data_IF_242199790790
#
_entry.id   IF_242199790790
#
_cell.length_a   1.000
_cell.length_b   1.000
_cell.length_c   1.000
_cell.angle_alpha   90.00
_cell.angle_beta   90.00
_cell.angle_gamma   90.00
#
_symmetry.space_group_name_H-M   'P 1'
#
loop_
_entity.id
_entity.type
_entity.pdbx_description
1 polymer ?
#
# COMPACT_ATOMS: atom_id res chain seq x y z
N UNK A 1 14.86 -10.78 -76.94
CA UNK A 1 14.37 -9.74 -76.40
C UNK A 1 13.48 -9.67 -74.32
N UNK A 2 14.58 -9.00 -74.03
CA UNK A 2 15.15 -9.55 -72.32
C UNK A 2 13.64 -9.35 -71.68
N UNK A 3 13.95 -9.99 -70.59
CA UNK A 3 13.24 -10.53 -69.00
C UNK A 3 13.95 -10.56 -68.03
N UNK A 4 14.17 -9.98 -67.43
CA UNK A 4 15.61 -10.04 -66.16
C UNK A 4 14.03 -10.43 -65.08
N UNK A 5 14.53 -11.61 -64.70
CA UNK A 5 14.31 -11.75 -63.39
C UNK A 5 14.84 -11.80 -62.06
N UNK A 6 13.89 -10.54 -61.15
CA UNK A 6 15.00 -9.77 -59.76
C UNK A 6 14.45 -10.86 -58.93
N UNK A 7 14.89 -11.91 -58.76
CA UNK A 7 14.87 -12.48 -56.84
C UNK A 7 14.81 -11.43 -55.54
N UNK A 8 13.49 -11.17 -55.09
CA UNK A 8 13.45 -10.65 -54.06
C UNK A 8 13.85 -11.83 -52.97
N UNK A 9 14.83 -11.59 -51.85
CA UNK A 9 15.11 -12.31 -50.78
C UNK A 9 13.71 -11.70 -49.32
N UNK A 10 13.57 -12.40 -48.62
CA UNK A 10 12.49 -12.42 -47.83
C UNK A 10 13.11 -11.08 -46.68
N UNK A 11 12.26 -10.75 -46.22
CA UNK A 11 11.75 -9.59 -45.39
C UNK A 11 12.26 -10.24 -43.37
N UNK A 12 13.60 -10.81 -43.58
CA UNK A 12 14.14 -10.50 -41.83
C UNK A 12 14.47 -9.04 -41.49
N UNK A 13 14.31 -8.10 -41.58
CA UNK A 13 13.89 -7.30 -41.05
C UNK A 13 12.84 -6.42 -39.77
N UNK A 14 11.54 -7.06 -40.19
CA UNK A 14 10.64 -6.83 -39.27
C UNK A 14 10.07 -7.84 -38.12
N UNK A 15 10.66 -8.54 -37.91
CA UNK A 15 10.63 -9.13 -36.46
C UNK A 15 11.80 -9.25 -35.15
N UNK A 16 13.01 -8.24 -35.17
CA UNK A 16 13.59 -7.45 -34.66
C UNK A 16 13.00 -6.23 -34.12
N UNK A 17 12.49 -5.55 -34.55
CA UNK A 17 11.76 -4.54 -34.47
C UNK A 17 10.79 -4.61 -33.26
N UNK A 18 9.96 -6.06 -32.55
CA UNK A 18 8.63 -5.70 -31.96
C UNK A 18 9.69 -6.38 -30.58
N UNK A 19 11.09 -6.92 -30.83
CA UNK A 19 11.59 -7.52 -29.37
C UNK A 19 12.23 -6.15 -28.60
N UNK A 20 12.40 -5.00 -28.90
CA UNK A 20 13.15 -4.38 -28.23
C UNK A 20 12.55 -2.96 -28.04
N UNK A 21 10.96 -3.35 -27.24
CA UNK A 21 10.47 -1.75 -26.70
C UNK A 21 9.33 -2.55 -25.61
N UNK A 22 9.14 -3.22 -25.03
CA UNK A 22 8.74 -4.24 -24.01
C UNK A 22 9.76 -2.82 -22.79
N UNK A 23 9.49 -1.41 -22.94
CA UNK A 23 9.65 -1.04 -21.58
C UNK A 23 8.85 -1.89 -20.33
N UNK A 24 9.60 -2.32 -19.13
CA UNK A 24 9.40 -2.97 -18.24
C UNK A 24 8.81 -1.45 -17.67
N UNK A 25 7.24 -1.93 -17.39
CA UNK A 25 6.26 -0.49 -17.07
C UNK A 25 7.09 -0.81 -15.71
N UNK A 26 7.25 0.64 -14.72
CA UNK A 26 7.88 0.72 -13.46
C UNK A 26 6.63 -0.02 -12.75
N UNK A 27 6.82 -0.50 -12.12
CA UNK A 27 5.87 -1.25 -11.15
C UNK A 27 4.86 -0.23 -10.71
N UNK A 28 4.88 0.62 -10.53
CA UNK A 28 4.48 1.84 -9.86
C UNK A 28 3.62 2.89 -11.08
N UNK A 29 3.96 2.34 -12.48
CA UNK A 29 2.89 2.48 -13.73
C UNK A 29 1.70 1.68 -13.38
N UNK A 30 2.27 0.90 -13.40
CA UNK A 30 1.24 -0.48 -13.20
C UNK A 30 0.31 -0.38 -12.04
N UNK A 31 0.86 0.17 -10.86
CA UNK A 31 -0.24 0.11 -9.95
C UNK A 31 -1.36 1.64 -9.96
N UNK A 32 -0.53 2.60 -10.53
CA UNK A 32 -1.22 3.74 -10.88
C UNK A 32 -2.63 3.72 -11.97
N UNK A 33 -1.93 2.98 -12.34
CA UNK A 33 -2.96 2.42 -14.13
C UNK A 33 -4.17 1.30 -13.34
N UNK A 34 -4.46 1.27 -12.29
CA UNK A 34 -5.54 1.01 -11.16
C UNK A 34 -6.17 1.74 -10.46
N UNK A 35 -7.35 1.57 -10.15
CA UNK A 35 -8.76 2.15 -9.63
C UNK A 35 -8.29 2.44 -8.19
N UNK A 36 -8.18 1.18 -7.91
CA UNK A 36 -7.98 0.95 -6.03
C UNK A 36 -6.40 0.22 -5.97
N UNK A 37 -5.70 1.01 -4.91
CA UNK A 37 -4.73 0.44 -4.46
C UNK A 37 -5.02 0.05 -2.88
N UNK A 38 -4.75 -1.05 -2.85
CA UNK A 38 -4.47 -1.69 -1.11
C UNK A 38 -3.81 -1.94 -0.70
N UNK A 39 -3.32 -1.12 0.75
CA UNK A 39 -1.73 -1.50 1.51
C UNK A 39 -2.30 -2.59 2.54
N UNK A 40 -1.84 -3.69 2.56
CA UNK A 40 -1.49 -4.48 3.54
C UNK A 40 -0.10 -5.19 4.00
N UNK A 41 -0.28 -5.40 5.24
CA UNK A 41 1.33 -5.58 6.05
C UNK A 41 1.04 -5.95 7.29
N UNK A 42 2.02 -6.48 8.32
CA UNK A 42 1.95 -6.44 9.78
C UNK A 42 1.45 -4.96 10.41
N UNK A 43 1.38 -4.62 11.39
CA UNK A 43 1.33 -4.16 12.19
C UNK A 43 2.62 -3.60 12.20
N UNK A 44 3.19 -1.55 11.97
CA UNK A 44 3.96 -0.83 12.24
C UNK A 44 5.07 -1.21 11.19
N UNK A 45 5.09 -1.75 9.95
CA UNK A 45 5.53 -1.50 8.79
C UNK A 45 5.70 -0.51 8.12
N UNK A 46 5.16 0.29 8.66
CA UNK A 46 4.89 1.65 7.63
C UNK A 46 3.95 2.11 6.79
N UNK A 47 3.25 1.14 6.66
CA UNK A 47 2.02 1.17 5.44
C UNK A 47 1.57 2.54 4.91
N UNK A 48 0.56 3.29 6.33
CA UNK A 48 0.87 4.88 6.08
C UNK A 48 1.36 5.78 5.41
N UNK A 49 2.71 5.42 5.73
CA UNK A 49 4.07 6.51 5.05
C UNK A 49 4.14 5.66 3.73
N UNK A 50 4.07 4.62 3.75
CA UNK A 50 3.77 4.16 2.05
C UNK A 50 2.70 4.38 0.85
N UNK A 51 1.52 4.57 1.74
CA UNK A 51 0.52 4.95 1.77
C UNK A 51 0.52 6.51 0.81
N UNK A 52 0.54 7.27 1.73
CA UNK A 52 0.90 8.27 1.85
C UNK A 52 2.03 8.91 0.41
N UNK A 53 3.01 8.34 0.39
CA UNK A 53 4.22 8.43 -0.78
C UNK A 53 3.56 7.85 -1.79
N UNK A 54 3.29 6.78 -2.01
CA UNK A 54 1.97 6.49 -3.64
C UNK A 54 1.11 7.60 -3.85
N UNK A 55 0.81 8.16 -2.77
CA UNK A 55 -0.69 9.13 -2.76
C UNK A 55 0.29 10.52 -3.37
N UNK A 56 1.32 10.53 -2.82
CA UNK A 56 1.72 12.07 -3.31
C UNK A 56 2.47 11.65 -4.81
N UNK A 57 3.06 10.66 -5.35
CA UNK A 57 3.60 10.23 -6.52
C UNK A 57 2.72 10.28 -7.52
N UNK A 58 1.42 10.07 -7.29
CA UNK A 58 -0.09 9.61 -8.28
C UNK A 58 -0.40 11.21 -8.58
N UNK A 59 0.10 12.28 -7.65
CA UNK A 59 -0.70 13.66 -7.71
C UNK A 59 0.67 14.44 -8.19
N UNK A 60 1.80 13.72 -8.04
CA UNK A 60 2.73 14.51 -8.79
C UNK A 60 2.74 14.33 -10.30
N UNK A 61 1.92 13.34 -10.72
CA UNK A 61 2.21 12.41 -12.00
C UNK A 61 0.62 13.22 -12.45
N UNK A 62 -0.10 14.38 -11.83
CA UNK A 62 -1.39 14.70 -12.42
C UNK A 62 -2.55 13.75 -12.13
N UNK A 63 -2.70 13.08 -11.75
CA UNK A 63 -3.82 11.96 -10.98
C UNK A 63 -4.72 12.72 -10.10
N UNK A 64 -6.03 13.23 -10.09
CA UNK A 64 -6.25 13.09 -8.60
C UNK A 64 -6.39 11.50 -8.02
N UNK A 65 -5.55 11.77 -6.92
CA UNK A 65 -5.22 10.46 -5.68
C UNK A 65 -6.68 10.70 -4.24
N UNK A 66 -7.37 9.75 -3.96
CA UNK A 66 -7.71 9.82 -2.95
C UNK A 66 -6.93 8.41 -1.93
N UNK A 67 -6.27 8.85 -0.62
CA UNK A 67 -5.91 8.33 -0.03
C UNK A 67 -7.21 8.02 1.44
N UNK A 68 -7.00 6.97 1.26
CA UNK A 68 -8.27 6.43 2.43
C UNK A 68 -7.42 5.84 3.47
N UNK A 69 -7.70 6.12 5.13
CA UNK A 69 -7.57 5.82 6.41
C UNK A 69 -8.63 4.89 7.06
N UNK A 70 -8.29 4.36 7.31
CA UNK A 70 -9.45 3.95 8.08
C UNK A 70 -8.59 3.45 9.62
N UNK A 71 -9.99 3.98 10.25
CA UNK A 71 -9.81 3.76 12.32
C UNK A 71 -8.73 4.42 12.53
N UNK A 72 -8.01 5.38 11.63
CA UNK A 72 -6.28 5.81 12.06
C UNK A 72 -6.60 7.22 12.44
N UNK A 73 -5.63 7.53 13.79
CA UNK A 73 -5.71 8.92 14.31
C UNK A 73 -4.96 9.81 13.38
N UNK A 74 -4.68 9.59 11.89
CA UNK A 74 -4.53 10.75 10.84
C UNK A 74 -3.04 10.83 10.53
N UNK A 75 -2.59 9.64 10.55
CA UNK A 75 -1.20 9.54 10.25
C UNK A 75 -0.53 10.17 9.01
N UNK A 76 -1.37 9.39 8.07
CA UNK A 76 -0.94 9.69 6.79
C UNK A 76 -1.00 11.11 6.09
N UNK A 77 -1.69 11.68 6.34
CA UNK A 77 -2.27 13.59 5.57
C UNK A 77 -0.95 14.31 7.04
N UNK A 78 -0.58 13.92 8.41
CA UNK A 78 0.34 14.55 9.17
C UNK A 78 1.71 14.37 8.30
N UNK A 79 2.08 13.41 7.98
CA UNK A 79 3.28 13.12 6.47
C UNK A 79 3.50 13.84 5.73
N UNK A 80 1.86 14.47 5.02
CA UNK A 80 1.91 15.50 3.54
C UNK A 80 1.78 16.73 4.24
N UNK A 81 2.44 17.21 5.65
CA UNK A 81 2.60 18.57 6.14
C UNK A 81 0.85 18.99 6.18
N UNK A 82 -0.75 17.98 6.24
CA UNK A 82 -1.33 18.66 6.05
C UNK A 82 -2.29 18.30 7.78
N UNK A 83 -3.62 19.60 7.90
CA UNK A 83 -4.29 19.55 8.97
C UNK A 83 -4.76 18.00 8.94
N UNK A 84 -5.30 17.49 10.32
CA UNK A 84 -5.89 16.49 10.33
C UNK A 84 -7.46 16.56 9.57
N UNK A 85 -7.54 15.40 9.01
CA UNK A 85 -8.89 14.87 8.20
C UNK A 85 -9.52 14.33 8.96
N UNK A 86 -11.25 14.42 9.03
CA UNK A 86 -12.70 13.72 9.14
C UNK A 86 -12.69 12.94 8.00
N UNK A 87 -14.07 12.82 8.39
CA UNK A 87 -15.02 11.55 7.81
C UNK A 87 -15.09 12.41 6.32
N UNK A 88 -15.17 13.79 5.93
CA UNK A 88 -15.07 14.53 4.68
C UNK A 88 -13.88 14.12 3.54
N UNK A 89 -14.51 13.82 2.44
CA UNK A 89 -13.15 14.08 1.26
C UNK A 89 -12.35 15.34 1.57
N UNK A 90 -11.13 15.45 1.59
CA UNK A 90 -10.57 16.54 1.94
C UNK A 90 -9.75 17.22 0.67
N UNK A 91 -9.26 17.93 0.05
CA UNK A 91 -8.27 18.04 -0.23
C UNK A 91 -6.83 18.66 0.21
N UNK A 92 -6.18 18.17 0.30
CA UNK A 92 -4.67 18.24 1.05
C UNK A 92 -3.45 19.03 0.61
N UNK A 93 -3.50 18.37 -0.60
CA UNK A 93 -2.32 19.35 -2.07
C UNK A 93 -3.83 19.17 -3.03
N UNK A 94 -3.07 20.06 -3.88
CA UNK A 94 -3.60 20.18 -5.39
C UNK A 94 -3.71 18.25 -6.24
N UNK A 95 -4.72 17.88 -6.20
CA UNK A 95 -4.74 16.87 -7.08
C UNK A 95 -4.92 15.59 -5.89
N UNK A 96 -4.46 15.75 -4.27
CA UNK A 96 -4.32 14.81 -3.50
C UNK A 96 -5.32 15.42 -2.58
N UNK A 97 -6.16 14.52 -1.94
CA UNK A 97 -7.67 14.04 -1.25
C UNK A 97 -7.09 13.22 -0.21
N UNK A 98 -7.81 13.09 0.55
CA UNK A 98 -7.95 12.50 1.83
C UNK A 98 -9.16 12.30 2.71
N UNK A 99 -8.97 10.85 3.23
CA UNK A 99 -10.82 11.05 4.16
C UNK A 99 -10.02 9.96 5.14
N UNK A 100 -10.59 9.81 6.01
CA UNK A 100 -10.64 8.96 7.39
C UNK A 100 -11.90 8.31 7.59
N UNK A 101 -11.70 7.12 7.22
CA UNK A 101 -12.71 5.88 7.75
C UNK A 101 -13.74 5.65 9.01
N UNK A 102 -14.27 6.52 9.63
CA UNK A 102 -14.83 5.92 11.55
C UNK A 102 -15.86 5.02 10.56
N UNK A 103 -16.16 3.83 11.00
CA UNK A 103 -16.93 2.46 10.98
C UNK A 103 -18.27 2.95 11.35
N UNK A 104 -18.53 3.72 12.67
CA UNK A 104 -20.08 4.39 13.03
C UNK A 104 -20.94 4.98 12.53
N UNK A 105 -19.42 6.34 12.40
CA UNK A 105 -20.49 7.47 11.23
C UNK A 105 -20.39 6.49 9.70
N UNK A 106 -20.04 5.79 9.15
CA UNK A 106 -20.35 5.31 8.10
C UNK A 106 -22.00 4.19 7.92
N UNK A 107 -21.93 3.75 9.09
CA UNK A 107 -23.12 2.85 9.25
C UNK A 107 -24.15 4.20 10.01
N UNK A 108 -24.24 5.34 10.31
CA UNK A 108 -25.26 5.99 10.46
C UNK A 108 -25.30 6.67 9.31
N UNK A 109 -24.54 7.18 8.18
CA UNK A 109 -24.88 7.29 6.68
C UNK A 109 -25.51 6.36 6.25
N UNK A 110 -25.18 5.09 6.07
CA UNK A 110 -26.29 3.93 5.82
C UNK A 110 -27.99 4.29 6.55
N UNK A 111 -27.89 3.88 7.66
CA UNK A 111 -28.92 3.59 8.72
C UNK A 111 -30.35 5.20 7.91
N UNK A 112 -29.38 6.25 7.71
CA UNK A 112 -29.99 7.78 7.32
C UNK A 112 -30.79 7.71 6.07
N UNK A 113 -29.19 6.53 4.93
CA UNK A 113 -29.96 6.27 3.69
C UNK A 113 -30.79 5.53 3.37
N UNK A 114 -31.28 4.62 3.69
CA UNK A 114 -32.16 3.28 4.14
C UNK A 114 -33.28 4.42 4.77
N UNK A 115 -33.28 4.65 5.69
CA UNK A 115 -34.23 5.30 6.59
C UNK A 115 -34.33 6.57 5.88
N UNK A 116 -35.48 7.11 4.69
CA UNK A 116 -35.64 8.11 4.45
C UNK A 116 -36.31 8.89 5.15
N UNK A 117 -36.81 8.71 6.15
CA UNK A 117 -37.65 9.72 7.46
C UNK A 117 -36.40 10.02 8.43
N UNK A 118 -35.93 11.75 8.42
CA UNK A 118 -34.87 11.66 9.56
C UNK A 118 -34.94 11.28 10.78
N UNK A 119 -36.42 10.95 11.53
CA UNK A 119 -36.75 10.92 13.03
C UNK A 119 -37.04 9.30 13.11
N UNK A 120 -37.05 8.91 12.44
CA UNK A 120 -36.73 7.32 12.41
C UNK A 120 -35.71 7.04 12.47
N UNK A 121 -34.34 7.47 11.34
CA UNK A 121 -33.61 7.25 11.54
C UNK A 121 -32.91 7.60 12.61
N UNK A 122 -33.16 8.96 13.14
CA UNK A 122 -32.49 9.11 14.78
C UNK A 122 -32.23 8.24 15.39
N UNK A 123 -34.33 7.74 15.61
CA UNK A 123 -34.47 7.28 16.81
C UNK A 123 -33.81 5.74 17.04
N UNK A 124 -33.50 4.85 15.85
CA UNK A 124 -33.12 3.97 15.37
C UNK A 124 -31.45 4.46 16.20
N UNK A 125 -30.56 4.99 15.38
CA UNK A 125 -29.43 5.55 15.37
C UNK A 125 -29.04 5.81 17.09
N UNK A 126 -30.39 6.19 17.72
CA UNK A 126 -30.34 6.75 19.15
C UNK A 126 -30.65 5.22 20.29
N UNK A 127 -30.82 4.40 19.50
CA UNK A 127 -31.32 2.53 20.36
C UNK A 127 -30.33 2.47 20.72
N UNK A 128 -29.99 2.05 22.32
CA UNK A 128 -29.21 1.13 22.79
C UNK A 128 -28.85 -0.60 21.84
N UNK A 129 -30.06 -0.79 21.18
CA UNK A 129 -30.17 -2.37 20.69
C UNK A 129 -29.26 -1.74 19.50
N UNK A 130 -29.47 -0.42 18.61
CA UNK A 130 -28.74 -1.18 17.55
C UNK A 130 -27.19 -0.71 17.65
N UNK A 131 -26.75 -0.16 18.95
CA UNK A 131 -25.42 0.14 19.25
C UNK A 131 -25.01 -1.34 19.67
N UNK A 132 -25.26 -2.38 20.41
CA UNK A 132 -25.46 -3.28 20.68
C UNK A 132 -25.33 -4.07 19.75
N UNK A 133 -25.99 -4.05 18.73
CA UNK A 133 -26.24 -4.95 17.26
C UNK A 133 -24.97 -5.03 16.27
N UNK A 134 -24.46 -3.56 16.33
CA UNK A 134 -23.37 -3.00 15.23
C UNK A 134 -22.32 -3.38 15.84
N UNK A 135 -21.81 -3.62 17.37
CA UNK A 135 -20.70 -3.78 17.80
C UNK A 135 -20.37 -5.32 18.09
N UNK A 136 -22.07 -6.05 18.18
CA UNK A 136 -21.68 -7.32 18.52
C UNK A 136 -21.26 -8.17 17.29
N UNK A 137 -22.30 -7.63 15.67
CA UNK A 137 -22.03 -8.23 14.47
C UNK A 137 -20.51 -8.50 14.38
N UNK A 138 -19.83 -9.56 14.17
CA UNK A 138 -18.82 -10.03 13.78
C UNK A 138 -18.51 -9.56 12.16
N UNK A 139 -17.86 -9.22 11.54
CA UNK A 139 -17.43 -8.14 10.17
C UNK A 139 -18.35 -7.29 9.46
N UNK A 140 -19.73 -7.06 10.33
CA UNK A 140 -20.21 -5.63 9.84
C UNK A 140 -19.64 -4.32 9.56
N UNK A 141 -18.47 -3.93 10.41
CA UNK A 141 -17.88 -3.09 10.42
C UNK A 141 -17.22 -2.70 9.11
N UNK A 142 -16.55 -3.81 9.00
CA UNK A 142 -15.44 -4.65 8.09
C UNK A 142 -16.28 -4.06 6.69
N UNK A 143 -17.20 -4.98 6.45
CA UNK A 143 -18.00 -4.72 5.46
C UNK A 143 -18.84 -3.38 4.63
N UNK A 144 -19.25 -2.65 6.12
CA UNK A 144 -19.91 -1.50 5.75
C UNK A 144 -18.04 -0.34 5.10
N UNK A 145 -16.84 -0.64 5.54
CA UNK A 145 -15.97 0.15 4.93
C UNK A 145 -15.78 -0.28 3.94
N UNK A 146 -15.69 -1.28 3.28
CA UNK A 146 -15.56 -2.31 1.97
C UNK A 146 -16.59 -1.50 1.05
N UNK A 147 -17.59 -1.59 1.55
CA UNK A 147 -18.95 -1.07 1.07
C UNK A 147 -18.58 0.23 0.62
N UNK A 148 -18.01 1.75 1.46
CA UNK A 148 -17.85 2.85 1.46
C UNK A 148 -16.72 2.91 0.39
N UNK A 149 -15.62 2.39 0.42
CA UNK A 149 -14.26 1.77 -0.26
C UNK A 149 -14.82 1.37 -2.36
N UNK A 150 -15.77 0.70 -1.90
CA UNK A 150 -16.06 0.59 -3.58
C UNK A 150 -17.51 2.32 -3.93
N UNK A 151 -17.64 2.81 -3.21
CA UNK A 151 -18.86 3.90 -3.37
C UNK A 151 -17.77 5.11 -3.99
N UNK A 152 -16.62 5.18 -3.55
CA UNK A 152 -15.65 5.94 -3.66
C UNK A 152 -14.64 5.71 -4.89
N UNK A 153 -14.27 4.19 -5.09
CA UNK A 153 -14.23 4.14 -6.62
C UNK A 153 -14.83 4.31 -7.62
N UNK A 154 -15.89 4.11 -7.54
CA UNK A 154 -17.00 3.68 -8.27
C UNK A 154 -17.85 5.65 -8.17
N UNK A 155 -16.90 6.26 -7.39
CA UNK A 155 -17.48 7.91 -7.52
C UNK A 155 -17.82 8.60 -9.00
N UNK A 156 -18.67 9.30 -9.41
CA UNK A 156 -18.50 9.90 -10.62
C UNK A 156 -18.32 11.34 -10.54
N UNK A 157 -17.63 12.27 -11.37
CA UNK A 157 -18.10 13.73 -11.13
C UNK A 157 -19.55 14.22 -11.75
N UNK A 158 -20.25 14.91 -11.40
CA UNK A 158 -22.12 15.25 -12.20
C UNK A 158 -21.75 14.61 -12.84
N UNK A 159 -22.28 15.93 -13.83
CA UNK A 159 -22.45 15.84 -15.71
C UNK A 159 -21.00 14.90 -16.44
N UNK A 160 -19.50 14.84 -16.16
CA UNK A 160 -18.64 14.67 -16.98
C UNK A 160 -19.03 13.00 -17.11
N UNK A 161 -19.21 11.99 -15.82
CA UNK A 161 -19.16 10.91 -16.06
C UNK A 161 -18.07 10.33 -15.69
N UNK A 162 -16.98 10.97 -15.79
CA UNK A 162 -15.75 10.66 -15.02
C UNK A 162 -15.50 10.22 -14.06
N UNK A 163 -14.37 9.51 -13.61
CA UNK A 163 -14.17 9.34 -12.43
C UNK A 163 -13.95 9.97 -11.15
N UNK A 164 -14.23 10.75 -10.08
CA UNK A 164 -14.03 11.48 -9.35
C UNK A 164 -12.61 11.68 -8.81
N UNK A 165 -12.05 10.14 -8.73
CA UNK A 165 -10.12 10.00 -8.59
C UNK A 165 -10.16 8.76 -10.07
N UNK A 166 -9.08 9.18 -10.22
CA UNK A 166 -7.87 8.30 -11.01
C UNK A 166 -7.43 6.96 -10.21
N UNK A 167 -7.19 7.49 -8.80
CA UNK A 167 -6.96 6.19 -7.56
C UNK A 167 -7.48 6.52 -6.54
N UNK A 168 -7.91 5.29 -6.07
CA UNK A 168 -8.09 5.19 -4.71
C UNK A 168 -7.11 4.91 -3.80
N UNK A 169 -6.49 4.61 -3.31
CA UNK A 169 -5.37 4.33 -2.27
C UNK A 169 -5.51 4.15 -0.83
N UNK A 170 -5.59 3.08 -0.52
CA UNK A 170 -6.37 2.49 0.89
C UNK A 170 -5.08 2.00 1.85
N UNK A 171 -5.51 2.50 2.96
CA UNK A 171 -4.39 2.14 4.23
C UNK A 171 -5.00 1.27 5.22
N UNK A 172 -5.37 -0.47 4.71
CA UNK A 172 -5.94 -1.14 5.21
C UNK A 172 -5.10 -1.55 6.90
N UNK A 173 -6.16 -2.30 7.42
CA UNK A 173 -5.82 -2.57 8.85
C UNK A 173 -4.42 -3.36 8.83
N UNK A 174 -3.85 -3.59 10.24
CA UNK A 174 -2.43 -4.22 10.06
C UNK A 174 -3.13 -6.26 9.71
N UNK A 175 -2.30 -7.05 8.97
CA UNK A 175 -2.40 -8.29 8.17
C UNK A 175 -3.09 -8.73 9.43
N UNK A 176 -3.13 -8.96 10.92
CA UNK A 176 -3.99 -9.62 11.74
C UNK A 176 -5.67 -9.37 11.49
N UNK A 177 -6.01 -8.42 11.39
CA UNK A 177 -6.88 -7.90 11.03
C UNK A 177 -6.98 -7.55 9.33
N UNK A 178 -6.26 -7.27 8.82
CA UNK A 178 -6.28 -6.91 7.52
C UNK A 178 -6.63 -7.69 6.29
N UNK A 179 -6.36 -9.39 6.52
CA UNK A 179 -6.81 -10.54 5.97
C UNK A 179 -8.53 -10.83 6.26
N UNK A 180 -8.64 -10.60 7.99
CA UNK A 180 -9.76 -10.85 7.97
C UNK A 180 -11.23 -9.78 7.13
N UNK A 181 -10.40 -8.70 7.48
CA UNK A 181 -11.01 -7.27 6.60
C UNK A 181 -11.14 -7.50 5.33
N UNK A 182 -10.42 -8.61 4.92
CA UNK A 182 -10.61 -8.99 3.31
C UNK A 182 -11.35 -10.13 2.60
N UNK A 183 -11.26 -11.03 4.25
CA UNK A 183 -12.29 -11.92 3.76
C UNK A 183 -13.90 -11.91 4.44
N UNK A 184 -14.13 -10.62 5.04
CA UNK A 184 -15.52 -10.86 5.31
C UNK A 184 -16.97 -10.62 4.20
N UNK A 185 -16.10 -9.77 3.22
CA UNK A 185 -17.60 -9.98 1.44
C UNK A 185 -17.57 -11.11 1.33
N UNK A 186 -16.59 -12.23 1.78
CA UNK A 186 -16.72 -14.10 1.45
C UNK A 186 -17.65 -14.24 2.52
N UNK A 187 -17.45 -14.34 3.49
CA UNK A 187 -17.97 -14.62 4.84
C UNK A 187 -19.58 -13.95 5.01
N UNK A 188 -19.74 -12.95 4.45
CA UNK A 188 -20.94 -12.17 4.47
C UNK A 188 -22.00 -12.84 3.34
N UNK A 189 -21.38 -12.96 2.05
CA UNK A 189 -21.90 -13.72 0.97
C UNK A 189 -22.23 -15.22 1.38
N UNK A 190 -21.57 -15.70 1.95
CA UNK A 190 -21.84 -16.93 2.14
C UNK A 190 -23.38 -17.15 3.08
N UNK A 191 -23.30 -16.17 4.41
CA UNK A 191 -24.24 -16.23 5.30
C UNK A 191 -25.50 -15.77 4.88
N UNK A 192 -25.42 -14.88 4.00
CA UNK A 192 -26.53 -14.44 3.31
C UNK A 192 -26.31 -13.87 1.68
N UNK A 193 -26.66 -15.15 1.10
CA UNK A 193 -26.58 -14.79 -0.12
C UNK A 193 -27.62 -14.03 -1.20
N UNK A 194 -28.66 -13.82 -0.36
CA UNK A 194 -29.58 -12.90 -0.91
C UNK A 194 -29.88 -11.99 -0.33
N UNK A 195 -30.77 -10.95 -0.37
CA UNK A 195 -30.95 -9.58 -0.30
C UNK A 195 -29.55 -8.77 -0.06
N UNK A 196 -29.59 -7.02 0.60
CA UNK A 196 -28.84 -6.43 0.34
C UNK A 196 -27.48 -6.54 0.43
N UNK A 197 -27.56 -7.15 1.68
CA UNK A 197 -26.21 -7.53 2.19
C UNK A 197 -25.21 -8.08 1.01
N UNK A 198 -25.86 -9.40 0.76
CA UNK A 198 -25.24 -10.08 0.01
C UNK A 198 -24.87 -10.05 -1.59
N UNK A 199 -25.62 -9.13 -2.41
CA UNK A 199 -25.50 -8.11 -3.87
C UNK A 199 -24.80 -7.42 -2.82
N UNK A 200 -24.34 -6.67 -1.90
CA UNK A 200 -23.10 -5.36 -1.74
C UNK A 200 -21.99 -6.68 -1.64
N UNK A 201 -21.99 -7.51 -0.66
CA UNK A 201 -20.70 -8.38 -0.91
C UNK A 201 -20.00 -8.88 -2.03
N UNK A 202 -21.35 -9.19 -2.73
CA UNK A 202 -20.51 -9.54 -4.32
C UNK A 202 -20.08 -8.19 -5.15
N UNK A 203 -20.76 -7.49 -4.99
CA UNK A 203 -19.83 -6.19 -5.44
C UNK A 203 -18.72 -5.89 -5.29
N UNK A 204 -18.41 -5.96 -3.85
CA UNK A 204 -16.96 -6.06 -3.57
C UNK A 204 -16.19 -7.06 -3.77
N UNK A 205 -16.24 -8.00 -3.23
CA UNK A 205 -15.47 -9.76 -4.46
C UNK A 205 -15.20 -8.83 -5.34
N UNK A 206 -16.39 -8.68 -6.31
CA UNK A 206 -15.89 -8.90 -7.95
C UNK A 206 -15.25 -7.17 -7.83
N UNK A 207 -15.07 -6.34 -7.15
CA UNK A 207 -14.32 -5.44 -7.65
C UNK A 207 -12.53 -5.79 -6.38
N UNK A 208 -12.85 -5.95 -5.60
CA UNK A 208 -11.25 -7.24 -5.32
C UNK A 208 -10.87 -7.54 -6.13
N UNK A 209 -11.81 -9.06 -6.56
CA UNK A 209 -10.61 -9.59 -7.41
C UNK A 209 -10.57 -9.02 -9.09
N UNK A 210 -11.16 -8.12 -9.43
CA UNK A 210 -10.88 -7.59 -10.56
C UNK A 210 -9.13 -7.22 -10.31
N UNK A 211 -8.38 -7.85 -11.44
CA UNK A 211 -7.33 -7.18 -11.13
C UNK A 211 -6.92 -5.99 -12.45
N UNK A 212 -7.52 -5.55 -12.60
CA UNK A 212 -7.97 -4.41 -14.04
C UNK A 212 -8.26 -3.03 -13.60
N UNK A 213 -9.03 -3.78 -11.95
CA UNK A 213 -9.22 -2.49 -10.50
C UNK A 213 -8.69 -2.01 -9.53
N UNK A 214 -8.36 -3.43 -9.16
CA UNK A 214 -7.88 -3.40 -8.02
C UNK A 214 -6.07 -4.26 -7.89
N UNK A 215 -4.77 -3.36 -6.95
CA UNK A 215 -3.99 -3.60 -7.01
C UNK A 215 -3.85 -3.59 -5.13
N UNK A 216 -3.47 -5.36 -4.92
CA UNK A 216 -3.10 -5.26 -4.02
C UNK A 216 -1.37 -5.24 -3.30
N UNK A 217 -0.92 -4.28 -2.71
CA UNK A 217 0.33 -4.11 -2.12
C UNK A 217 0.59 -4.73 -1.00
N UNK A 218 1.67 -5.34 -0.77
CA UNK A 218 2.23 -6.18 0.49
C UNK A 218 3.41 -4.86 1.06
N UNK A 219 3.15 -4.38 1.99
CA UNK A 219 4.02 -4.33 2.88
C UNK A 219 5.12 -4.90 3.72
N UNK A 220 6.24 -5.13 3.91
CA UNK A 220 7.10 -5.16 4.68
C UNK A 220 8.42 -4.87 5.16
N UNK A 221 8.85 -4.65 6.21
CA UNK A 221 10.28 -4.59 6.88
C UNK A 221 11.28 -5.64 6.52
N UNK A 222 12.48 -5.60 6.69
CA UNK A 222 13.99 -6.75 6.95
C UNK A 222 13.92 -7.09 8.52
N UNK A 223 12.68 -7.95 8.62
CA UNK A 223 12.43 -8.57 10.09
C UNK A 223 11.76 -10.08 9.62
N UNK A 224 12.02 -10.87 10.55
CA UNK A 224 11.45 -12.34 10.49
C UNK A 224 10.17 -12.41 10.14
N UNK A 225 9.62 -11.97 11.41
CA UNK A 225 7.95 -12.22 11.64
C UNK A 225 7.47 -11.27 10.10
N UNK A 226 7.61 -9.85 10.27
CA UNK A 226 7.13 -9.35 8.60
C UNK A 226 7.44 -10.12 7.55
N UNK A 227 8.63 -10.69 7.11
CA UNK A 227 8.28 -11.38 6.10
C UNK A 227 7.85 -12.85 6.12
N UNK A 228 8.15 -13.16 6.90
CA UNK A 228 6.91 -14.50 7.11
C UNK A 228 5.43 -14.16 7.12
N UNK A 229 4.82 -13.22 7.98
CA UNK A 229 3.62 -12.44 7.66
C UNK A 229 3.69 -12.12 5.86
N UNK A 230 4.18 -11.70 5.25
CA UNK A 230 4.38 -11.36 4.19
C UNK A 230 4.04 -12.38 3.21
N UNK A 231 5.41 -13.71 3.10
CA UNK A 231 4.10 -14.59 2.66
C UNK A 231 3.41 -15.39 2.79
N UNK A 232 3.20 -15.83 4.16
CA UNK A 232 1.78 -15.95 4.34
C UNK A 232 0.45 -15.31 3.89
N UNK A 233 0.57 -13.69 3.84
CA UNK A 233 -0.33 -13.08 3.43
C UNK A 233 -1.01 -13.09 1.75
N UNK A 234 0.15 -12.96 1.66
CA UNK A 234 0.36 -13.54 -0.10
C UNK A 234 -0.63 -14.62 -0.21
N UNK A 235 -0.15 -16.21 0.34
CA UNK A 235 -1.04 -17.35 0.03
C UNK A 235 -2.24 -17.56 0.05
N UNK A 236 -2.44 -16.67 1.18
CA UNK A 236 -3.62 -16.57 1.76
C UNK A 236 -4.67 -15.88 0.25
N UNK A 237 -4.18 -14.42 0.12
CA UNK A 237 -4.82 -13.43 -0.78
C UNK A 237 -5.08 -13.98 -2.20
N UNK A 238 -4.08 -15.34 -2.36
CA UNK A 238 -4.91 -15.77 -3.69
C UNK A 238 -5.41 -17.19 -3.73
N UNK A 239 -4.68 -18.03 -2.84
CA UNK A 239 -5.40 -18.96 -2.68
C UNK A 239 -7.26 -19.11 -2.03
N UNK A 240 -7.35 -18.47 -0.81
CA UNK A 240 -8.48 -18.18 -0.35
C UNK A 240 -9.40 -17.03 -1.20
N UNK A 241 -8.65 -16.12 -1.18
CA UNK A 241 -9.35 -14.83 -2.17
C UNK A 241 -10.16 -14.17 -3.27
N UNK A 242 -8.91 -15.23 -3.79
CA UNK A 242 -8.84 -14.95 -5.55
C UNK A 242 -8.10 -13.82 -6.06
N UNK A 243 -7.21 -12.84 -5.21
CA UNK A 243 -7.21 -11.65 -5.10
C UNK A 243 -5.43 -12.20 -5.59
N UNK A 244 -4.73 -10.94 -6.38
CA UNK A 244 -3.70 -10.92 -6.73
C UNK A 244 -2.79 -9.89 -6.23
N UNK A 245 -1.73 -9.85 -5.42
CA UNK A 245 -0.72 -9.35 -5.22
C UNK A 245 -0.20 -8.74 -6.54
N UNK A 246 -0.09 -7.26 -6.19
CA UNK A 246 0.79 -6.99 -7.61
C UNK A 246 2.19 -6.16 -7.00
N UNK A 247 2.49 -5.74 -6.14
CA UNK A 247 3.65 -5.26 -5.12
C UNK A 247 3.78 -5.41 -4.42
N UNK A 248 5.24 -6.15 -4.11
CA UNK A 248 6.52 -6.39 -2.32
C UNK A 248 6.92 -4.99 -2.27
N UNK A 249 6.85 -3.97 -1.44
CA UNK A 249 7.40 -2.72 -1.13
C UNK A 249 8.29 -3.21 0.45
N UNK A 250 9.32 -3.72 0.25
CA UNK A 250 10.76 -3.89 1.42
C UNK A 250 10.69 -2.62 1.79
N UNK A 251 10.00 -2.09 3.40
CA UNK A 251 10.09 -0.28 3.76
C UNK A 251 11.09 -0.61 4.43
N UNK A 252 12.20 0.60 5.23
CA UNK A 252 12.55 0.90 6.10
C UNK A 252 14.11 -0.09 5.79
N UNK A 253 14.52 -0.06 4.71
CA UNK A 253 15.90 -0.85 4.19
C UNK A 253 17.05 0.22 4.34
N UNK A 254 17.98 -0.50 5.16
CA UNK A 254 19.02 -0.08 5.15
C UNK A 254 19.61 -0.24 3.97
N UNK A 255 20.31 0.87 3.29
CA UNK A 255 21.29 0.87 1.85
C UNK A 255 23.01 0.68 2.27
N UNK A 256 23.29 0.59 1.71
CA UNK A 256 24.95 1.67 1.43
C UNK A 256 25.50 2.21 1.77
N UNK A 257 25.85 2.74 3.03
CA UNK A 257 26.76 3.87 3.37
C UNK A 257 27.94 4.41 3.01
N UNK A 258 28.31 2.89 3.48
CA UNK A 258 29.77 2.59 3.64
C UNK A 258 30.71 2.00 2.58
N UNK A 259 32.39 2.28 1.91
CA UNK A 259 32.83 1.36 0.86
C UNK A 259 33.17 0.56 1.50
N UNK A 260 33.57 -0.74 0.46
CA UNK A 260 34.56 -2.16 1.66
C UNK A 260 35.83 -2.04 2.15
N UNK A 261 36.70 -0.49 2.32
CA UNK A 261 37.60 -0.24 3.01
C UNK A 261 36.74 0.41 4.10
N UNK A 262 35.95 1.41 4.30
CA UNK A 262 35.34 1.98 5.42
C UNK A 262 34.99 0.99 6.66
N UNK A 263 33.68 -0.06 5.68
CA UNK A 263 33.55 -1.21 6.31
C UNK A 263 34.58 -1.91 7.11
N UNK A 264 35.44 -2.32 6.20
CA UNK A 264 36.37 -3.10 7.19
C UNK A 264 36.59 -2.03 8.04
N UNK A 265 37.26 -0.67 8.08
CA UNK A 265 37.47 -0.22 8.75
C UNK A 265 36.69 -0.16 10.33
N UNK A 266 35.62 0.47 10.04
CA UNK A 266 34.79 0.16 11.33
C UNK A 266 34.86 -0.77 12.31
N UNK A 267 35.25 -2.51 11.51
CA UNK A 267 34.92 -3.35 11.77
C UNK A 267 35.89 -3.59 12.71
N UNK A 268 37.15 -3.28 12.41
CA UNK A 268 38.08 -3.20 13.32
C UNK A 268 38.84 -2.46 14.19
N UNK A 269 37.98 -0.89 14.47
CA UNK A 269 37.65 -0.44 15.48
C UNK A 269 36.74 -0.86 16.42
N UNK A 270 35.67 -1.10 15.74
CA UNK A 270 34.97 -1.75 16.72
C UNK A 270 35.38 -3.22 17.41
N UNK A 271 36.50 -4.04 17.08
CA UNK A 271 37.26 -4.97 17.45
C UNK A 271 38.51 -4.53 18.50
N UNK A 272 38.57 -3.56 17.83
CA UNK A 272 40.32 -3.01 19.21
C UNK A 272 39.70 -2.14 20.23
N UNK A 273 38.05 -1.56 20.65
CA UNK A 273 37.09 -0.68 21.22
C UNK A 273 36.68 -1.86 22.24
N UNK A 274 36.38 -3.32 21.86
CA UNK A 274 35.47 -4.90 22.32
C UNK A 274 37.22 -5.02 23.80
N UNK A 275 38.28 -5.06 22.90
CA UNK A 275 39.60 -5.10 23.45
C UNK A 275 40.11 -3.96 24.58
N UNK A 276 39.39 -2.91 24.60
CA UNK A 276 39.64 -2.02 25.67
C UNK A 276 41.14 -0.94 24.84
N UNK A 277 41.68 -1.41 23.37
CA UNK A 277 42.85 -0.57 22.80
C UNK A 277 42.07 0.68 22.18
N UNK A 278 41.16 1.13 22.50
CA UNK A 278 40.58 2.29 21.43
C UNK A 278 40.43 3.71 22.86
N UNK A 279 41.97 4.56 21.94
CA UNK A 279 41.55 5.92 22.57
C UNK A 279 40.63 6.33 23.58
N UNK A 280 40.34 6.86 24.42
CA UNK A 280 39.36 7.02 25.65
C UNK A 280 38.57 8.51 25.06
N UNK A 281 37.91 8.26 23.62
CA UNK A 281 36.91 8.83 23.30
C UNK A 281 35.36 9.20 22.88
N UNK A 282 34.44 9.05 24.04
CA UNK A 282 33.22 8.74 24.11
C UNK A 282 32.57 8.86 22.72
N UNK A 283 32.73 9.77 21.81
CA UNK A 283 32.37 10.43 20.74
C UNK A 283 32.93 9.51 19.64
N UNK A 284 33.79 9.08 19.49
CA UNK A 284 34.46 7.77 18.55
C UNK A 284 33.99 6.71 18.97
N UNK A 285 33.57 5.84 20.05
CA UNK A 285 32.93 4.66 20.63
C UNK A 285 31.94 4.48 20.05
N UNK A 286 31.04 5.63 20.45
CA UNK A 286 29.84 5.98 19.86
C UNK A 286 29.02 5.55 18.77
N UNK A 287 30.23 6.77 17.65
CA UNK A 287 29.84 6.67 16.56
C UNK A 287 30.43 4.96 15.82
N UNK A 288 31.21 4.20 16.08
CA UNK A 288 31.73 3.38 15.56
C UNK A 288 30.30 2.35 16.20
N UNK A 289 29.56 2.18 16.97
CA UNK A 289 28.73 1.49 17.53
C UNK A 289 27.70 1.92 16.83
N UNK A 290 27.59 2.77 16.16
CA UNK A 290 26.12 3.63 15.55
C UNK A 290 26.82 2.82 14.18
N UNK A 291 27.78 2.12 13.82
CA UNK A 291 28.49 2.45 12.21
C UNK A 291 27.92 0.93 12.21
N UNK A 292 28.78 0.05 12.95
CA UNK A 292 28.50 -1.42 13.44
C UNK A 292 26.64 -1.63 13.48
N UNK A 293 25.78 -1.08 13.91
CA UNK A 293 24.72 -1.31 14.13
C UNK A 293 23.97 -1.07 12.76
N UNK A 294 24.61 -0.08 11.84
CA UNK A 294 23.81 0.35 10.60
C UNK A 294 24.85 -1.18 9.56
N UNK A 295 25.55 -1.56 10.19
CA UNK A 295 26.30 -2.63 9.13
C UNK A 295 25.42 -4.05 9.13
N UNK A 296 24.88 -4.52 10.43
CA UNK A 296 24.08 -5.40 11.06
C UNK A 296 22.96 -5.51 9.99
N UNK A 297 22.52 -4.08 10.08
CA UNK A 297 20.67 -4.34 9.90
C UNK A 297 20.87 -3.59 8.22
N UNK A 298 21.98 -3.79 7.79
CA UNK A 298 22.40 -3.77 6.05
C UNK A 298 22.33 -5.40 5.97
N UNK A 299 22.70 -6.06 6.46
CA UNK A 299 23.02 -7.38 6.13
C UNK A 299 22.04 -8.29 6.52
N UNK A 300 21.07 -7.83 7.24
CA UNK A 300 19.51 -8.60 7.37
C UNK A 300 19.14 -7.61 6.14
N UNK A 301 18.88 -6.89 5.95
CA UNK A 301 18.01 -6.19 4.83
C UNK A 301 18.46 -7.34 3.54
N UNK A 302 19.68 -7.41 2.88
CA UNK A 302 19.88 -8.11 1.93
C UNK A 302 19.33 -9.56 2.44
N UNK A 303 19.74 -9.80 3.51
CA UNK A 303 18.96 -11.29 3.39
C UNK A 303 17.78 -11.55 3.53
N UNK A 304 17.22 -10.88 4.13
CA UNK A 304 15.14 -10.70 3.71
C UNK A 304 14.93 -10.21 2.58
N UNK A 305 15.69 -9.25 2.11
CA UNK A 305 15.05 -8.94 0.51
C UNK A 305 15.75 -10.27 -0.32
N UNK A 306 16.66 -11.08 -0.25
CA UNK A 306 16.89 -12.24 -1.20
C UNK A 306 15.84 -13.36 -0.66
N UNK A 307 15.34 -13.39 0.76
CA UNK A 307 14.53 -14.48 0.98
C UNK A 307 13.33 -14.25 0.14
N UNK A 308 12.30 -13.04 0.25
CA UNK A 308 11.49 -11.93 -0.49
C UNK A 308 11.25 -12.43 -1.34
N UNK A 309 12.29 -12.28 -2.30
CA UNK A 309 12.39 -12.85 -3.67
C UNK A 309 12.58 -14.25 -4.48
N UNK A 310 12.55 -14.65 -2.91
CA UNK A 310 12.68 -16.26 -3.72
C UNK A 310 11.30 -16.91 -3.31
N UNK A 311 11.00 -16.46 -2.60
CA UNK A 311 9.74 -17.21 -1.80
C UNK A 311 8.05 -15.98 -2.60
N UNK A 312 8.38 -15.36 -2.79
CA UNK A 312 7.09 -14.20 -3.52
C UNK A 312 7.50 -14.06 -5.28
N UNK A 313 6.95 -14.46 -6.16
CA UNK A 313 6.77 -14.03 -7.89
C UNK A 313 6.09 -12.68 -8.11
N UNK A 314 6.66 -11.80 -7.43
CA UNK A 314 6.26 -10.41 -7.32
C UNK A 314 7.70 -9.50 -7.68
N UNK A 315 7.34 -8.27 -7.91
CA UNK A 315 8.08 -7.29 -8.40
C UNK A 315 8.53 -6.97 -7.34
N UNK A 316 9.59 -6.06 -6.42
CA UNK A 316 9.83 -5.70 -5.16
C UNK A 316 10.98 -4.49 -5.43
N UNK A 317 9.96 -3.70 -4.44
CA UNK A 317 10.59 -1.98 -4.71
C UNK A 317 11.00 -2.19 -2.85
N UNK A 318 12.57 -1.85 -2.95
CA UNK A 318 13.21 -1.06 -1.33
C UNK A 318 13.02 0.46 -1.01
N UNK A 319 12.09 0.44 -0.12
CA UNK A 319 12.10 1.76 0.28
C UNK A 319 13.04 2.17 1.57
N UNK A 320 13.94 3.17 1.61
CA UNK A 320 15.10 3.33 2.34
C UNK A 320 14.62 3.78 4.25
N UNK A 321 15.30 3.21 5.01
CA UNK A 321 15.34 3.71 6.33
C UNK A 321 15.21 5.16 6.13
N UNK A 322 14.46 5.89 7.16
CA UNK A 322 14.00 7.59 7.18
C UNK A 322 14.58 7.67 8.32
N UNK A 323 15.83 8.81 8.65
CA UNK A 323 16.29 9.08 9.81
C UNK A 323 15.56 10.00 9.77
N UNK A 324 14.71 10.63 9.34
CA UNK A 324 14.16 12.12 10.29
C UNK A 324 12.66 11.45 10.95
N UNK A 325 13.09 12.08 12.25
CA UNK A 325 12.23 12.45 12.86
C UNK A 325 11.74 13.53 13.81
N UNK A 326 10.38 14.25 13.40
CA UNK A 326 9.38 13.38 12.21
C UNK A 326 9.43 13.64 11.34
N UNK A 327 9.24 12.34 10.30
CA UNK A 327 8.61 11.93 8.93
C UNK A 327 7.80 13.07 8.38
N UNK A 328 8.52 13.59 7.79
CA UNK A 328 7.57 14.73 6.62
C UNK A 328 7.49 14.84 5.16
N UNK A 329 7.21 16.21 5.08
CA UNK A 329 6.93 15.90 2.98
C UNK A 329 8.19 15.28 2.47
N UNK A 330 9.32 16.20 2.73
CA UNK A 330 10.56 15.84 1.96
C UNK A 330 11.02 14.07 1.92
N UNK A 331 10.79 13.35 3.08
CA UNK A 331 11.16 12.40 3.45
C UNK A 331 9.95 11.30 2.23
N UNK A 332 8.47 11.88 2.72
CA UNK A 332 7.44 11.36 1.20
C UNK A 332 7.90 11.72 0.39
N UNK A 333 8.42 12.52 -0.38
CA UNK A 333 8.76 12.79 -1.91
C UNK A 333 10.20 12.01 -2.02
N UNK A 334 11.07 11.56 -1.36
CA UNK A 334 12.34 10.66 -1.20
C UNK A 334 11.71 9.43 -1.33
N UNK A 335 10.58 9.06 -0.80
CA UNK A 335 9.97 7.66 -0.76
C UNK A 335 9.15 7.43 -2.13
N UNK A 336 8.29 8.54 -2.56
CA UNK A 336 7.90 8.74 -3.66
C UNK A 336 8.57 8.45 -4.92
N UNK A 337 10.27 9.10 -5.15
CA UNK A 337 11.40 8.65 -6.08
C UNK A 337 11.46 7.36 -6.27
N UNK A 338 12.02 6.78 -5.27
CA UNK A 338 12.38 4.71 -5.08
C UNK A 338 11.09 4.46 -5.80
N UNK A 339 9.84 4.84 -5.58
CA UNK A 339 8.91 3.73 -5.82
C UNK A 339 8.65 4.24 -7.48
N UNK A 340 9.17 5.26 -7.84
CA UNK A 340 9.39 5.98 -9.31
C UNK A 340 10.20 5.24 -10.14
N UNK A 341 11.86 4.70 -9.63
CA UNK A 341 13.01 4.18 -9.82
C UNK A 341 13.70 4.82 -9.88
N UNK A 342 13.66 6.01 -9.51
CA UNK A 342 14.80 7.55 -9.32
C UNK A 342 15.70 7.53 -8.34
#
# INVERSE_FOLDING_TARGET
MSCSSRLRGPALGLWLSVLVCRRMALPLDDLLARRLVILSGKGGVGKSVVGAALALAAAERGKRALLVEIDSPLEAARYLGAAPVGSRETEIRPGLFAVNLDPAGIMDEYVRHVVKIEFLARRILESPIYHRFFTAAPGLRELMLLGKILILEEARDGWSRCPRYDVVIVDAPATGHGLSFLKVPLAAHAAAPVGPIGANARRILALLRDSRRTALVIVAVPEEMAVVEAAWFHQLAVEELGIKPRLLVLNAAHERRFTDAQEAEVLRLAAAGAEGRLARGVALSGAVDAARRHLRRRKLTRFYRTRLKRSLPLPLVSLPYLFDDPIGPESLRLLADRLEGR
#
